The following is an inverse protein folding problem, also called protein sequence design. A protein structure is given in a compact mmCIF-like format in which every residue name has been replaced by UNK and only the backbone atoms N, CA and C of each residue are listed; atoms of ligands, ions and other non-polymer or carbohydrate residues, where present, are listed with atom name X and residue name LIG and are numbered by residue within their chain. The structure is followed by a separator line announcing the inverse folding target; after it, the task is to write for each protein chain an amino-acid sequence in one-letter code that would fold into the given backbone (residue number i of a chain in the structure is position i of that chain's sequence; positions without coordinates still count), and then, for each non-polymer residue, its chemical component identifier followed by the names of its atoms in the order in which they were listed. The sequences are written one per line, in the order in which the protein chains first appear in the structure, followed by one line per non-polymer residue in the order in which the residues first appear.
data_IF_774220951149
#
_entry.id   IF_774220951149
#
_cell.length_a   1.000
_cell.length_b   1.000
_cell.length_c   1.000
_cell.angle_alpha   90.00
_cell.angle_beta   90.00
_cell.angle_gamma   90.00
#
_symmetry.space_group_name_H-M   'P 1'
#
loop_
_entity.id
_entity.type
_entity.pdbx_description
1 polymer ?
#
# COMPACT_ATOMS: atom_id res chain seq x y z
N UNK A 1 -19.99 6.96 25.06
CA UNK A 1 -19.60 8.14 23.90
C UNK A 1 -18.94 7.27 23.20
N UNK A 2 -19.38 7.30 21.74
CA UNK A 2 -19.33 6.45 20.64
C UNK A 2 -17.23 6.50 20.02
N UNK A 3 -16.90 5.48 19.70
CA UNK A 3 -15.67 5.54 19.41
C UNK A 3 -15.02 6.88 18.68
N UNK A 4 -15.85 7.01 17.72
CA UNK A 4 -15.82 7.93 16.57
C UNK A 4 -16.06 9.36 17.38
N UNK A 5 -17.03 9.49 17.80
CA UNK A 5 -17.17 11.21 18.67
C UNK A 5 -15.86 11.43 19.21
N UNK A 6 -15.07 10.12 19.62
CA UNK A 6 -14.23 10.59 20.45
C UNK A 6 -12.45 11.23 19.43
N UNK A 7 -12.56 9.88 18.53
CA UNK A 7 -11.46 10.48 17.43
C UNK A 7 -12.03 12.21 16.67
N UNK A 8 -13.68 12.55 16.49
CA UNK A 8 -13.89 13.69 15.97
C UNK A 8 -13.13 14.66 16.97
N UNK A 9 -13.56 14.48 18.52
CA UNK A 9 -13.08 15.03 19.15
C UNK A 9 -11.78 15.31 19.42
N UNK A 10 -10.89 14.41 19.02
CA UNK A 10 -9.47 14.73 19.07
C UNK A 10 -8.89 15.40 18.40
N UNK A 11 -9.48 15.35 16.79
CA UNK A 11 -9.06 15.82 15.15
C UNK A 11 -10.16 17.09 15.75
N UNK A 12 -10.75 17.39 16.32
CA UNK A 12 -11.24 18.86 16.17
C UNK A 12 -10.35 19.61 16.66
N UNK A 13 -9.76 19.14 17.97
CA UNK A 13 -8.89 19.97 19.33
C UNK A 13 -7.27 19.73 18.60
N UNK A 14 -6.74 19.07 17.85
CA UNK A 14 -5.65 19.34 16.89
C UNK A 14 -5.95 20.27 15.73
N UNK A 15 -6.79 20.63 15.06
CA UNK A 15 -7.21 21.37 13.61
C UNK A 15 -6.72 20.23 12.80
N UNK A 16 -7.11 18.84 12.62
CA UNK A 16 -6.94 18.15 11.63
C UNK A 16 -8.16 17.78 10.99
N UNK A 17 -8.03 17.52 9.41
CA UNK A 17 -9.01 17.15 8.69
C UNK A 17 -8.96 15.72 8.34
N UNK A 18 -9.98 15.18 9.28
CA UNK A 18 -10.30 13.58 8.80
C UNK A 18 -11.41 13.93 8.09
N UNK A 19 -11.57 12.56 7.34
CA UNK A 19 -13.11 12.30 6.24
C UNK A 19 -12.91 10.59 6.75
N UNK A 20 -14.48 10.34 7.45
CA UNK A 20 -14.85 9.05 7.22
C UNK A 20 -15.25 8.23 6.59
N UNK A 21 -14.72 7.29 6.59
CA UNK A 21 -14.75 6.56 5.53
C UNK A 21 -15.69 5.14 5.80
N UNK A 22 -16.86 4.80 5.62
CA UNK A 22 -17.42 3.66 5.89
C UNK A 22 -16.95 2.08 5.43
N UNK A 23 -16.11 1.61 6.42
CA UNK A 23 -15.74 0.28 6.15
C UNK A 23 -16.13 -0.60 6.67
N UNK A 24 -17.38 -0.97 6.07
CA UNK A 24 -18.36 -2.14 6.56
C UNK A 24 -18.46 -2.32 8.27
N UNK A 25 -17.56 -3.41 9.38
CA UNK A 25 -17.36 -3.10 10.15
C UNK A 25 -16.67 -2.40 11.18
N UNK A 26 -15.56 -1.87 10.75
CA UNK A 26 -14.14 -1.04 10.87
C UNK A 26 -14.43 0.15 10.58
N UNK A 27 -14.19 0.80 11.76
CA UNK A 27 -13.79 2.49 11.47
C UNK A 27 -12.39 2.39 10.59
N UNK A 28 -13.11 3.85 9.50
CA UNK A 28 -11.56 3.85 8.61
C UNK A 28 -11.68 5.81 8.65
N UNK A 29 -10.55 6.24 8.32
CA UNK A 29 -10.92 7.76 8.15
C UNK A 29 -9.25 8.01 7.27
N UNK A 30 -9.98 8.52 6.17
CA UNK A 30 -8.43 9.44 5.17
C UNK A 30 -8.49 10.63 5.65
N UNK A 31 -7.20 10.41 5.77
CA UNK A 31 -6.32 11.82 5.95
C UNK A 31 -5.34 11.90 5.53
N UNK A 32 -5.16 13.24 4.56
CA UNK A 32 -4.47 13.91 3.76
C UNK A 32 -2.61 13.65 4.63
N UNK A 33 -1.49 13.53 3.69
CA UNK A 33 0.05 13.74 4.39
C UNK A 33 -0.23 14.28 5.70
N UNK A 34 0.29 15.12 5.29
CA UNK A 34 0.65 16.61 6.16
C UNK A 34 0.39 16.35 7.52
N UNK A 35 -1.18 15.82 7.92
CA UNK A 35 -1.46 15.53 9.29
C UNK A 35 -1.38 14.51 9.68
N UNK A 36 -1.01 13.37 8.95
CA UNK A 36 -0.44 11.91 9.16
C UNK A 36 0.13 11.81 10.73
N UNK A 37 0.88 12.81 10.37
CA UNK A 37 2.40 12.37 11.91
C UNK A 37 1.20 12.79 13.26
N UNK A 38 0.92 14.22 13.12
CA UNK A 38 -0.18 14.77 14.03
C UNK A 38 -1.10 13.74 14.64
N UNK A 39 -1.59 13.04 13.57
CA UNK A 39 -2.66 12.35 14.32
C UNK A 39 -2.29 11.13 15.26
N UNK A 40 -0.94 10.10 14.13
CA UNK A 40 -0.94 9.27 14.50
C UNK A 40 -0.24 9.06 16.12
N UNK A 41 0.41 10.70 16.25
CA UNK A 41 1.24 11.13 17.80
C UNK A 41 -0.12 10.93 18.79
N UNK A 42 -1.32 11.71 18.60
CA UNK A 42 -2.52 12.11 19.27
C UNK A 42 -3.32 10.88 19.36
N UNK A 43 -3.24 10.48 18.65
CA UNK A 43 -4.33 8.73 19.00
C UNK A 43 -3.35 7.43 19.82
N UNK A 44 -1.77 8.08 19.60
CA UNK A 44 -1.03 7.17 20.73
C UNK A 44 -0.95 7.57 21.95
N UNK A 45 -0.50 8.85 21.99
CA UNK A 45 -0.55 9.73 23.84
C UNK A 45 -1.90 9.84 24.43
N UNK A 46 -3.24 9.89 23.47
CA UNK A 46 -4.27 10.07 24.46
C UNK A 46 -4.53 8.98 25.33
N UNK A 47 -5.22 9.28 26.55
CA UNK A 47 -5.09 8.58 27.33
C UNK A 47 -6.30 7.62 27.40
N UNK A 48 -7.60 8.11 27.03
CA UNK A 48 -8.75 7.42 26.37
C UNK A 48 -9.02 6.80 25.74
N UNK A 49 -7.96 6.81 23.95
CA UNK A 49 -8.05 5.82 23.14
C UNK A 49 -6.64 4.71 23.10
N UNK A 50 -5.34 4.93 23.26
CA UNK A 50 -4.24 4.65 23.76
C UNK A 50 -3.99 3.76 22.43
N UNK A 51 -4.00 4.17 20.94
CA UNK A 51 -3.45 3.20 20.07
C UNK A 51 -1.91 2.80 20.13
N UNK A 52 -1.63 2.18 20.82
CA UNK A 52 -0.10 1.72 21.07
C UNK A 52 0.68 0.53 19.61
N UNK A 53 -0.37 -0.09 19.21
CA UNK A 53 0.04 -1.27 18.21
C UNK A 53 -0.61 -0.64 17.02
N UNK A 54 0.88 -0.16 16.33
CA UNK A 54 0.63 -0.31 14.50
C UNK A 54 0.78 -2.02 14.50
N UNK A 55 -0.26 -2.71 14.07
CA UNK A 55 -0.76 -4.41 13.18
C UNK A 55 -0.05 -4.38 12.36
N UNK A 56 -0.29 -3.28 11.39
CA UNK A 56 0.09 -3.62 9.50
C UNK A 56 0.30 -2.31 8.83
N UNK A 57 0.83 -2.23 8.11
CA UNK A 57 0.91 -0.98 7.00
C UNK A 57 0.94 -1.22 5.64
N UNK A 58 0.27 -1.52 4.84
CA UNK A 58 0.34 -1.57 3.83
C UNK A 58 0.08 -0.85 2.33
N UNK A 59 0.57 -0.55 1.20
CA UNK A 59 -0.01 0.15 0.09
C UNK A 59 -1.38 -0.70 -0.63
N UNK A 60 -1.62 -0.04 -1.47
CA UNK A 60 -2.85 -0.38 -2.53
C UNK A 60 -2.60 0.03 -3.51
N UNK A 61 -2.69 -0.03 -5.03
CA UNK A 61 -2.86 0.88 -5.45
C UNK A 61 -4.37 0.53 -6.73
N UNK A 62 -4.80 2.07 -6.97
CA UNK A 62 -5.42 2.08 -7.47
C UNK A 62 -5.49 3.06 -9.39
N UNK A 63 -5.23 2.46 -10.05
CA UNK A 63 -4.36 3.22 -11.05
C UNK A 63 -5.62 4.05 -11.60
N UNK A 64 -6.84 4.27 -11.69
CA UNK A 64 -8.26 4.78 -11.64
C UNK A 64 -8.68 6.28 -11.34
N UNK A 65 -7.41 6.24 -10.03
CA UNK A 65 -7.75 7.55 -9.21
C UNK A 65 -6.55 8.50 -9.66
N UNK A 66 -6.84 9.94 -9.08
CA UNK A 66 -5.55 10.74 -9.75
C UNK A 66 -4.43 10.30 -8.41
N UNK A 67 -4.82 10.54 -7.20
CA UNK A 67 -3.87 9.66 -5.97
C UNK A 67 -3.76 8.25 -6.42
N UNK A 68 -3.10 7.94 -7.47
CA UNK A 68 -3.10 6.18 -7.49
C UNK A 68 -2.57 5.56 -6.42
N UNK A 69 -1.68 5.72 -4.95
CA UNK A 69 -1.83 4.97 -4.52
C UNK A 69 -2.36 5.14 -2.74
N UNK A 70 -3.11 3.93 -2.27
CA UNK A 70 -3.46 4.62 -1.06
C UNK A 70 -2.55 3.64 0.07
N UNK A 71 -2.19 4.01 0.99
CA UNK A 71 -1.30 4.09 2.37
C UNK A 71 -2.28 3.26 3.48
N UNK A 72 -2.72 2.50 4.28
CA UNK A 72 -3.26 2.01 5.05
C UNK A 72 -2.87 1.84 5.91
N UNK A 73 -2.72 2.19 7.34
CA UNK A 73 -2.03 2.36 8.43
C UNK A 73 -3.23 1.59 9.19
N UNK A 74 -3.03 0.65 10.06
CA UNK A 74 -3.75 -0.51 10.91
C UNK A 74 -3.78 -0.13 12.25
N UNK A 75 -4.46 0.53 13.13
CA UNK A 75 -4.08 0.56 14.41
C UNK A 75 -4.38 -0.36 15.55
N UNK A 76 -4.20 -1.01 16.71
CA UNK A 76 -4.54 -1.88 17.63
C UNK A 76 -4.51 -0.61 19.02
N UNK A 77 -5.75 -0.49 19.67
CA UNK A 77 -5.95 -0.19 20.74
C UNK A 77 -6.21 -1.40 21.95
N UNK A 78 -5.62 -1.66 22.84
CA UNK A 78 -5.11 -2.95 23.93
C UNK A 78 -6.29 -2.42 24.94
N UNK A 79 -6.55 -0.63 25.02
CA UNK A 79 -7.63 -0.52 26.37
C UNK A 79 -8.48 -0.78 25.55
N UNK A 80 -8.89 -0.48 24.77
CA UNK A 80 -10.78 -0.69 23.89
C UNK A 80 -10.94 -1.81 23.26
N UNK A 81 -9.84 -2.50 23.15
CA UNK A 81 -9.75 -3.76 21.89
C UNK A 81 -10.95 -3.66 20.85
N UNK A 82 -10.49 -2.09 19.83
CA UNK A 82 -10.86 -1.78 18.94
C UNK A 82 -9.59 -1.39 18.15
N UNK A 83 -10.06 -1.71 16.64
CA UNK A 83 -8.82 -1.67 15.66
C UNK A 83 -9.05 -0.21 15.00
N UNK A 84 -8.37 0.60 14.33
CA UNK A 84 -8.73 1.99 13.56
C UNK A 84 -7.90 1.42 12.19
N UNK A 85 -8.62 1.89 11.35
CA UNK A 85 -7.94 2.38 9.86
C UNK A 85 -7.71 3.67 9.53
N UNK A 86 -6.58 4.12 8.96
CA UNK A 86 -6.18 5.64 8.88
C UNK A 86 -5.93 5.14 7.20
N UNK A 87 -6.75 5.72 5.83
CA UNK A 87 -5.96 5.81 4.87
C UNK A 87 -5.56 7.11 4.48
N UNK A 88 -4.17 6.81 3.63
CA UNK A 88 -3.59 8.64 3.55
C UNK A 88 -3.42 8.31 1.16
N UNK A 89 -4.29 8.72 0.78
CA UNK A 89 -3.73 8.83 -0.53
C UNK A 89 -2.78 9.59 -1.32
N UNK A 90 -1.75 8.93 -1.68
CA UNK A 90 -0.56 9.35 -2.64
C UNK A 90 -0.58 9.11 -3.85
N UNK A 91 0.10 10.33 -4.58
CA UNK A 91 0.69 10.40 -6.31
C UNK A 91 2.04 9.83 -6.03
N UNK A 92 2.60 9.33 -7.50
CA UNK A 92 3.97 8.85 -7.51
C UNK A 92 4.87 9.87 -7.14
N UNK A 93 4.40 10.69 -7.18
CA UNK A 93 5.68 11.96 -6.62
C UNK A 93 5.59 12.45 -5.30
N UNK A 94 5.02 12.08 -5.09
CA UNK A 94 4.54 12.52 -3.61
C UNK A 94 5.23 11.85 -2.54
N UNK A 95 5.97 12.41 -1.15
CA UNK A 95 6.67 11.88 -0.48
C UNK A 95 5.09 11.62 1.03
N UNK A 96 5.60 10.43 1.69
CA UNK A 96 4.62 10.59 2.90
C UNK A 96 5.24 10.94 3.95
N UNK A 97 5.51 11.52 5.53
CA UNK A 97 6.37 11.59 6.08
C UNK A 97 6.05 10.02 7.62
N UNK A 98 7.40 9.43 7.47
CA UNK A 98 7.60 8.05 8.64
C UNK A 98 7.21 8.28 9.11
N UNK A 99 6.43 7.09 9.76
CA UNK A 99 5.85 7.18 11.27
C UNK A 99 6.65 6.36 12.10
N UNK A 100 7.94 5.78 11.95
CA UNK A 100 9.06 5.20 12.55
C UNK A 100 9.30 5.73 14.13
N UNK A 101 9.26 7.36 13.90
CA UNK A 101 9.41 7.73 15.26
C UNK A 101 8.42 7.60 16.43
N UNK A 102 7.01 7.26 15.92
CA UNK A 102 5.55 7.30 16.38
C UNK A 102 5.69 5.67 17.11
N UNK A 103 6.01 4.75 15.96
CA UNK A 103 6.38 2.92 15.74
C UNK A 103 7.26 2.48 15.52
N UNK A 104 8.20 2.29 15.98
CA UNK A 104 9.57 1.26 15.16
C UNK A 104 9.28 0.23 14.50
N UNK A 105 7.97 -0.32 14.64
CA UNK A 105 6.88 -1.51 13.38
C UNK A 105 7.51 -0.88 12.33
N UNK A 106 7.05 0.41 12.64
CA UNK A 106 7.28 1.33 11.03
C UNK A 106 7.89 1.35 10.02
N UNK A 107 9.46 0.66 10.40
CA UNK A 107 10.48 0.88 9.48
C UNK A 107 10.52 -0.34 8.38
N UNK A 108 10.01 -1.50 8.88
CA UNK A 108 9.96 -2.67 8.22
C UNK A 108 8.87 -2.44 6.95
N UNK A 109 7.61 -2.10 7.77
CA UNK A 109 6.62 -1.98 6.83
C UNK A 109 6.72 -1.10 5.99
N UNK A 110 7.03 0.42 6.42
CA UNK A 110 7.39 1.49 5.12
C UNK A 110 8.31 1.12 3.88
N UNK A 111 9.37 0.16 4.05
CA UNK A 111 10.52 -0.66 3.49
C UNK A 111 9.76 -1.93 2.75
N UNK A 112 8.92 -2.49 2.80
CA UNK A 112 8.27 -3.35 2.43
C UNK A 112 7.07 -2.28 1.04
N UNK A 113 6.41 -1.39 1.47
CA UNK A 113 5.31 -0.46 0.73
C UNK A 113 6.19 0.08 -0.27
N UNK A 114 7.75 1.08 -0.15
CA UNK A 114 8.65 1.75 -0.71
C UNK A 114 8.95 0.52 -1.81
N UNK A 115 9.26 -1.06 -1.01
CA UNK A 115 9.60 -2.34 -2.56
C UNK A 115 8.91 -2.36 -3.56
N UNK A 116 7.44 -2.97 -2.53
CA UNK A 116 6.24 -3.42 -3.09
C UNK A 116 5.28 -2.25 -4.10
N UNK A 117 5.04 -1.17 -3.77
CA UNK A 117 4.27 -0.03 -4.67
C UNK A 117 5.66 1.13 -5.03
N UNK A 118 6.20 1.46 -4.49
CA UNK A 118 7.39 2.79 -4.73
C UNK A 118 7.04 3.90 -3.98
N UNK A 119 6.44 3.62 -2.85
CA UNK A 119 5.86 4.66 -2.44
C UNK A 119 6.97 5.56 -1.47
N UNK A 120 7.52 6.76 -1.49
CA UNK A 120 8.59 7.18 -0.63
C UNK A 120 7.95 7.43 0.55
N UNK A 121 9.04 7.45 1.71
CA UNK A 121 8.87 7.67 3.28
C UNK A 121 9.96 8.67 3.30
N UNK A 122 9.39 10.26 3.77
CA UNK A 122 10.45 11.10 4.37
C UNK A 122 10.65 10.61 5.75
N UNK A 123 12.07 10.92 6.10
CA UNK A 123 12.54 10.68 7.51
C UNK A 123 12.69 8.92 8.01
N UNK A 124 12.75 8.42 7.28
CA UNK A 124 13.17 7.06 7.20
C UNK A 124 14.86 6.73 6.48
N UNK A 125 15.61 6.35 7.43
CA UNK A 125 17.22 6.53 7.30
C UNK A 125 17.50 5.33 6.72
N UNK A 126 16.68 4.00 6.55
CA UNK A 126 17.05 2.99 5.77
C UNK A 126 16.07 2.60 4.62
N UNK A 127 16.74 3.26 3.08
CA UNK A 127 15.41 3.13 2.24
C UNK A 127 16.24 2.15 1.22
N UNK A 128 16.18 1.12 1.74
CA UNK A 128 16.68 -0.18 0.68
C UNK A 128 15.42 -1.28 0.71
N UNK A 129 15.29 -1.79 -0.34
CA UNK A 129 14.45 -3.20 -0.51
C UNK A 129 14.71 -3.97 0.32
N UNK A 130 13.53 -4.61 0.70
CA UNK A 130 13.60 -6.22 1.75
C UNK A 130 13.22 -7.18 1.22
N UNK A 131 12.38 -7.34 0.14
CA UNK A 131 11.31 -8.12 -0.44
C UNK A 131 11.93 -8.74 -1.77
N UNK A 132 12.20 -7.82 -2.77
CA UNK A 132 12.85 -8.40 -3.88
C UNK A 132 14.08 -8.34 -3.76
N UNK A 133 14.85 -9.12 -5.13
CA UNK A 133 16.20 -9.36 -5.31
C UNK A 133 17.19 -8.25 -5.12
N UNK A 134 18.32 -7.89 -5.18
CA UNK A 134 19.01 -6.95 -5.25
C UNK A 134 19.43 -5.99 -6.20
N UNK A 135 19.26 -6.70 -7.67
CA UNK A 135 18.94 -5.83 -8.54
C UNK A 135 18.25 -5.89 -9.62
N UNK A 136 16.63 -6.03 -8.66
CA UNK A 136 15.51 -6.16 -8.99
C UNK A 136 14.41 -4.80 -9.57
N UNK A 137 14.28 -4.46 -10.94
CA UNK A 137 13.97 -3.52 -11.36
C UNK A 137 12.42 -3.65 -11.69
N UNK A 138 11.80 -2.24 -11.16
CA UNK A 138 10.44 -2.28 -10.78
C UNK A 138 9.72 -2.53 -9.65
N UNK A 139 8.56 -2.62 -9.45
CA UNK A 139 7.79 -2.85 -8.50
C UNK A 139 6.62 -3.58 -8.64
N UNK A 140 6.97 -5.34 -8.06
CA UNK A 140 6.02 -6.40 -8.41
C UNK A 140 4.40 -6.13 -7.99
N UNK A 141 3.75 -4.95 -6.96
CA UNK A 141 2.59 -4.92 -6.76
C UNK A 141 1.75 -4.20 -7.20
N UNK A 142 2.86 -3.52 -8.09
CA UNK A 142 1.97 -2.62 -9.28
C UNK A 142 0.95 -3.22 -10.04
N UNK A 143 -0.28 -2.51 -10.58
CA UNK A 143 -1.27 -2.89 -11.51
C UNK A 143 -0.69 -3.11 -13.06
N UNK A 144 0.45 -2.18 -13.05
CA UNK A 144 1.01 -2.22 -14.13
C UNK A 144 2.41 -3.25 -14.20
N UNK A 145 2.83 -4.17 -13.68
CA UNK A 145 3.84 -4.60 -13.36
C UNK A 145 3.23 -6.41 -13.99
N UNK A 146 3.89 -7.13 -15.09
CA UNK A 146 3.69 -8.34 -15.68
C UNK A 146 3.69 -9.42 -14.13
N UNK A 147 2.47 -10.43 -14.23
CA UNK A 147 2.84 -11.19 -13.56
C UNK A 147 4.11 -12.61 -13.49
N UNK A 148 4.27 -12.40 -14.97
CA UNK A 148 5.78 -13.14 -14.87
C UNK A 148 7.05 -12.38 -14.52
N UNK A 149 7.03 -11.64 -14.27
CA UNK A 149 8.37 -10.29 -14.37
C UNK A 149 8.93 -9.95 -15.89
N UNK A 150 9.50 -9.29 -16.06
CA UNK A 150 10.76 -8.96 -17.00
C UNK A 150 12.10 -9.24 -17.31
N UNK A 151 12.25 -10.37 -16.14
CA UNK A 151 13.87 -11.69 -16.14
C UNK A 151 13.69 -12.39 -15.57
N UNK A 152 14.24 -13.66 -16.03
CA UNK A 152 14.15 -15.01 -15.67
C UNK A 152 15.52 -15.40 -15.08
N UNK A 153 16.16 -16.14 -14.47
CA UNK A 153 17.77 -16.48 -14.33
C UNK A 153 17.45 -17.83 -15.07
N UNK A 154 18.99 -18.09 -14.98
CA UNK A 154 19.22 -19.45 -15.77
C UNK A 154 20.85 -19.83 -15.38
N UNK A 155 20.87 -20.23 -15.18
CA UNK A 155 23.18 -20.97 -15.06
C UNK A 155 23.66 -20.89 -16.37
N UNK A 156 24.17 -20.37 -16.97
CA UNK A 156 25.29 -20.64 -17.88
C UNK A 156 26.81 -21.45 -17.52
N UNK A 157 26.81 -22.42 -18.20
CA UNK A 157 27.88 -23.17 -17.85
C UNK A 157 28.72 -22.72 -18.34
N UNK A 158 29.11 -22.05 -19.53
CA UNK A 158 30.62 -20.99 -20.00
C UNK A 158 31.14 -20.12 -18.65
N UNK A 159 29.95 -19.50 -18.60
CA UNK A 159 30.56 -18.52 -17.53
C UNK A 159 30.55 -19.03 -15.99
N UNK A 160 30.29 -20.37 -15.68
CA UNK A 160 29.93 -20.95 -14.16
C UNK A 160 29.09 -20.16 -13.20
N UNK A 161 28.09 -19.32 -13.88
CA UNK A 161 27.23 -18.11 -13.29
C UNK A 161 26.22 -18.34 -13.59
N UNK A 162 25.33 -17.46 -12.53
CA UNK A 162 23.74 -17.22 -13.00
C UNK A 162 23.74 -15.78 -13.24
N UNK A 163 23.08 -16.45 -14.57
CA UNK A 163 22.91 -15.13 -15.28
C UNK A 163 21.33 -14.18 -15.54
N UNK A 164 21.32 -13.62 -15.79
CA UNK A 164 19.63 -12.59 -15.50
C UNK A 164 19.20 -12.72 -17.87
N UNK A 165 18.26 -13.16 -17.86
CA UNK A 165 18.03 -13.17 -19.15
C UNK A 165 16.83 -12.58 -19.18
N UNK A 166 15.86 -11.99 -20.54
CA UNK A 166 14.60 -11.56 -20.42
C UNK A 166 13.79 -12.90 -20.18
N UNK A 167 12.89 -12.71 -19.84
CA UNK A 167 11.53 -13.86 -20.25
C UNK A 167 11.10 -14.42 -21.07
N UNK A 168 11.38 -15.72 -21.13
CA UNK A 168 10.78 -16.63 -22.09
C UNK A 168 10.76 -17.65 -21.87
N UNK A 169 9.13 -18.11 -21.98
CA UNK A 169 8.34 -18.83 -21.20
C UNK A 169 7.51 -20.13 -22.38
N UNK A 170 7.69 -21.18 -22.23
CA UNK A 170 7.42 -22.06 -23.42
C UNK A 170 5.85 -22.80 -23.25
N UNK A 171 5.16 -22.05 -22.17
CA UNK A 171 3.71 -21.92 -22.11
C UNK A 171 3.68 -20.71 -21.40
N UNK A 172 2.50 -19.93 -22.02
CA UNK A 172 2.52 -18.51 -21.47
C UNK A 172 1.28 -18.44 -20.75
N UNK A 173 1.27 -17.27 -19.82
CA UNK A 173 -0.02 -17.43 -18.79
C UNK A 173 -1.51 -17.27 -19.27
N UNK A 174 -2.05 -18.22 -19.28
CA UNK A 174 -3.56 -18.25 -19.64
C UNK A 174 -4.61 -17.54 -18.55
N UNK A 175 -4.54 -16.52 -18.62
CA UNK A 175 -5.86 -15.35 -18.30
C UNK A 175 -7.49 -16.32 -18.40
N UNK A 176 -8.28 -16.47 -17.06
CA UNK A 176 -9.01 -17.37 -17.51
C UNK A 176 -10.12 -16.28 -16.93
N UNK A 177 -11.33 -15.34 -17.69
CA UNK A 177 -12.38 -15.14 -17.35
C UNK A 177 -13.64 -15.73 -16.86
N UNK A 178 -13.21 -15.70 -15.59
CA UNK A 178 -14.42 -16.28 -14.55
C UNK A 178 -15.44 -15.60 -14.13
N UNK A 179 -15.66 -14.21 -15.04
CA UNK A 179 -17.51 -13.90 -14.75
C UNK A 179 -18.39 -14.05 -15.90
N UNK A 180 -19.52 -14.27 -14.90
CA UNK A 180 -20.82 -14.59 -15.59
C UNK A 180 -21.46 -13.58 -16.39
N UNK A 181 -22.36 -13.43 -17.66
CA UNK A 181 -22.57 -12.12 -18.43
C UNK A 181 -24.34 -12.07 -17.32
N UNK A 182 -24.49 -12.99 -16.48
CA UNK A 182 -25.98 -12.59 -15.86
C UNK A 182 -25.83 -12.17 -14.07
N UNK A 183 -25.05 -12.67 -13.35
CA UNK A 183 -24.47 -12.73 -11.87
C UNK A 183 -23.11 -12.56 -12.06
N UNK A 184 -22.29 -11.66 -11.73
CA UNK A 184 -20.98 -11.56 -11.65
C UNK A 184 -21.00 -11.60 -10.12
N UNK A 185 -20.11 -12.65 -9.37
CA UNK A 185 -20.02 -13.03 -8.25
C UNK A 185 -19.68 -11.48 -7.32
N UNK A 186 -20.13 -11.23 -6.58
CA UNK A 186 -19.92 -10.29 -6.04
C UNK A 186 -18.43 -9.17 -5.86
N UNK A 187 -17.71 -10.30 -5.80
CA UNK A 187 -16.28 -10.47 -5.46
C UNK A 187 -15.12 -9.46 -6.42
N UNK A 188 -16.11 -9.39 -7.70
CA UNK A 188 -15.37 -8.68 -8.22
C UNK A 188 -14.35 -7.05 -8.38
N UNK A 189 -12.83 -7.38 -7.84
CA UNK A 189 -12.29 -6.06 -7.32
C UNK A 189 -12.62 -5.32 -9.03
N UNK A 190 -13.06 -3.56 -8.55
CA UNK A 190 -13.38 -3.15 -9.55
C UNK A 190 -12.35 -3.47 -10.82
N UNK A 191 -12.77 -3.24 -12.12
CA UNK A 191 -12.08 -3.37 -13.33
C UNK A 191 -11.18 -2.28 -13.89
N UNK A 192 -9.69 -3.17 -13.79
CA UNK A 192 -8.68 -2.19 -14.14
C UNK A 192 -8.73 -1.70 -15.25
N UNK A 193 -9.61 -0.74 -15.60
CA UNK A 193 -9.93 -0.11 -17.20
C UNK A 193 -8.89 0.48 -17.88
N UNK A 194 -7.57 0.28 -17.64
CA UNK A 194 -6.61 1.59 -18.04
C UNK A 194 -5.70 0.72 -18.86
N UNK A 195 -5.15 -0.86 -18.56
CA UNK A 195 -4.01 -1.58 -19.13
C UNK A 195 -3.58 -1.73 -20.40
N UNK A 196 -5.17 -1.28 -21.60
CA UNK A 196 -5.16 -1.15 -22.82
C UNK A 196 -5.08 0.13 -23.65
N UNK A 197 -4.12 0.94 -23.07
CA UNK A 197 -3.73 1.95 -24.22
C UNK A 197 -2.44 1.88 -25.13
N UNK A 198 -1.12 0.99 -24.95
CA UNK A 198 -0.18 0.89 -25.21
C UNK A 198 -0.08 -0.66 -26.24
N UNK A 199 -0.75 -0.55 -27.00
CA UNK A 199 -0.55 -1.37 -28.21
C UNK A 199 0.37 -0.59 -29.23
N UNK A 200 1.65 -0.65 -29.62
CA UNK A 200 2.30 0.14 -30.65
C UNK A 200 2.07 -0.27 -32.09
N UNK A 201 1.27 -0.27 -32.82
CA UNK A 201 1.44 -0.58 -34.06
C UNK A 201 2.67 -0.86 -34.55
N UNK A 202 3.48 -1.86 -34.87
CA UNK A 202 4.89 -1.86 -35.46
C UNK A 202 4.07 -2.82 -36.61
N UNK A 203 3.91 -1.87 -37.65
CA UNK A 203 4.06 -2.20 -39.76
C UNK A 203 5.60 -2.91 -39.94
#
# INVERSE_FOLDING_TARGET
MTLDKLIEKLAAKSRILITHVTVKDYLAYNVKPNYLLPLLKALKESEELRFTILTDLFGADFPDRDKRFEVVYNLLSLKLNKRLIIKVDVSEEESIPSAINIFNAACWYEREVYDMYGVNFDGNDDKRRILTDYEFEGHPLRKDFPLTGYTQVKYNEKLKKVAYEPVDLDIKYREFDFSSHWHSPTYVLTEDKKAKKNSVDIK
#
